data_IF_816094915768
#
_entry.id   IF_816094915768
#
_cell.length_a   1.000
_cell.length_b   1.000
_cell.length_c   1.000
_cell.angle_alpha   90.00
_cell.angle_beta   90.00
_cell.angle_gamma   90.00
#
_symmetry.space_group_name_H-M   'P 1'
#
loop_
_entity.id
_entity.type
_entity.pdbx_description
1 polymer ?
#
# COMPACT_ATOMS: atom_id res chain seq x y z
N UNK A 1 23.75 0.58 69.07
CA UNK A 1 23.01 -0.13 67.97
C UNK A 1 23.69 0.26 66.78
N UNK A 2 23.87 -0.70 66.17
CA UNK A 2 24.61 -0.17 64.73
C UNK A 2 24.23 0.33 63.71
N UNK A 3 24.11 0.93 62.76
CA UNK A 3 23.93 1.36 61.34
C UNK A 3 24.30 0.86 60.31
N UNK A 4 23.35 -0.10 59.89
CA UNK A 4 23.49 -0.79 58.48
C UNK A 4 22.15 -0.41 57.95
N UNK A 5 22.67 0.70 56.86
CA UNK A 5 22.33 1.57 56.00
C UNK A 5 23.34 1.25 55.07
N UNK A 6 23.19 0.33 53.97
CA UNK A 6 22.73 0.44 52.28
C UNK A 6 24.54 0.67 51.91
N UNK A 7 25.03 -0.57 51.26
CA UNK A 7 25.38 -1.06 50.25
C UNK A 7 25.26 -1.66 48.56
N UNK A 8 23.87 -2.53 49.27
CA UNK A 8 22.94 -2.58 47.96
C UNK A 8 22.56 -1.99 47.42
N UNK A 9 22.11 -1.17 47.46
CA UNK A 9 21.06 0.07 46.79
C UNK A 9 22.11 0.12 46.11
N UNK A 10 23.07 1.13 46.47
CA UNK A 10 24.37 1.56 45.23
C UNK A 10 24.76 0.73 44.62
N UNK A 11 24.74 -0.79 44.86
CA UNK A 11 25.33 -1.63 43.67
C UNK A 11 24.05 -1.63 42.36
N UNK A 12 23.53 -1.44 42.97
CA UNK A 12 21.72 -1.70 42.25
C UNK A 12 21.75 -0.67 41.52
N UNK A 13 21.41 0.50 41.92
CA UNK A 13 22.11 1.89 40.78
C UNK A 13 23.24 1.86 40.10
N UNK A 14 24.48 1.37 40.42
CA UNK A 14 25.18 1.22 39.47
C UNK A 14 25.36 0.09 38.04
N UNK A 15 24.38 -0.83 38.58
CA UNK A 15 24.33 -2.08 37.37
C UNK A 15 22.85 -1.60 36.76
N UNK A 16 21.97 -1.03 37.39
CA UNK A 16 20.90 -0.04 36.38
C UNK A 16 21.63 0.92 35.50
N UNK A 17 22.26 1.33 36.09
CA UNK A 17 22.96 2.67 34.74
C UNK A 17 24.14 1.78 33.96
N UNK A 18 24.55 0.81 34.34
CA UNK A 18 25.40 -0.30 33.44
C UNK A 18 24.88 -1.18 32.31
N UNK A 19 23.54 -1.06 31.87
CA UNK A 19 22.40 -1.78 31.52
C UNK A 19 22.12 -0.13 30.40
N UNK A 20 21.93 0.48 30.73
CA UNK A 20 21.60 1.61 29.94
C UNK A 20 22.79 2.20 28.39
N UNK A 21 23.79 1.76 29.04
CA UNK A 21 25.06 1.82 27.38
C UNK A 21 24.98 0.81 26.83
N UNK A 22 23.80 0.38 26.14
CA UNK A 22 24.22 -0.11 24.48
C UNK A 22 24.38 1.06 24.07
N UNK A 23 25.25 1.43 23.44
CA UNK A 23 26.11 2.44 22.58
C UNK A 23 24.41 3.08 21.71
N UNK A 24 23.86 4.04 21.97
CA UNK A 24 23.63 4.68 21.16
C UNK A 24 24.63 5.44 19.98
N UNK A 25 24.69 4.67 19.59
CA UNK A 25 26.10 5.50 18.48
C UNK A 25 25.45 6.35 18.13
N UNK A 26 25.89 7.81 18.30
CA UNK A 26 25.32 9.20 17.50
C UNK A 26 25.19 9.40 16.19
N UNK A 27 24.98 8.53 15.04
CA UNK A 27 24.94 8.34 13.79
C UNK A 27 23.80 9.83 13.64
N UNK A 28 24.54 9.97 12.80
CA UNK A 28 23.96 11.68 12.00
C UNK A 28 23.42 11.17 10.89
N UNK A 29 22.36 10.89 10.28
CA UNK A 29 21.61 10.43 9.47
C UNK A 29 21.23 11.86 8.38
N UNK A 30 22.04 12.39 7.12
CA UNK A 30 21.57 13.37 6.34
C UNK A 30 20.57 12.77 5.91
N UNK A 31 19.51 14.01 5.31
CA UNK A 31 18.43 13.33 4.42
C UNK A 31 18.26 15.02 3.19
N UNK A 32 17.48 14.63 2.21
CA UNK A 32 17.14 15.05 1.52
C UNK A 32 15.72 14.95 1.11
N UNK A 33 14.66 15.94 0.59
CA UNK A 33 13.65 15.80 0.52
C UNK A 33 13.38 16.20 -0.67
N UNK A 34 12.60 15.93 -1.81
CA UNK A 34 12.01 16.85 -3.15
C UNK A 34 10.45 17.05 -2.84
N UNK A 35 10.13 16.78 -1.82
CA UNK A 35 8.55 16.99 -1.53
C UNK A 35 8.39 18.02 0.14
N UNK A 36 7.75 18.87 0.03
CA UNK A 36 7.19 19.16 1.53
C UNK A 36 6.14 18.88 2.27
N UNK A 37 5.88 17.61 2.27
CA UNK A 37 4.70 16.56 2.99
C UNK A 37 5.09 16.20 4.20
N UNK A 38 4.18 15.05 4.64
CA UNK A 38 4.48 14.43 6.07
C UNK A 38 5.85 13.88 5.80
N UNK A 39 6.68 13.21 4.85
CA UNK A 39 7.78 12.79 4.69
C UNK A 39 8.62 13.77 5.54
N UNK A 40 8.34 14.95 4.72
CA UNK A 40 9.19 16.28 5.20
C UNK A 40 9.12 16.31 6.75
N UNK A 41 7.85 16.57 7.03
CA UNK A 41 7.73 16.45 8.98
C UNK A 41 8.16 15.38 9.34
N UNK A 42 7.92 14.11 8.98
CA UNK A 42 8.49 13.17 9.80
C UNK A 42 10.02 13.41 9.86
N UNK A 43 11.02 13.41 8.95
CA UNK A 43 12.56 14.11 8.58
C UNK A 43 12.65 15.11 9.46
N UNK A 44 12.27 15.57 9.73
CA UNK A 44 12.48 17.23 10.88
C UNK A 44 12.15 16.60 12.02
N UNK A 45 11.43 15.85 12.33
CA UNK A 45 11.09 15.84 14.17
C UNK A 45 11.86 14.73 14.31
N UNK A 46 12.70 14.32 13.56
CA UNK A 46 13.49 12.97 14.11
C UNK A 46 14.90 13.53 14.40
N UNK A 47 15.32 12.82 15.60
CA UNK A 47 16.37 13.78 16.53
C UNK A 47 17.51 13.54 15.69
N UNK A 48 17.93 12.25 15.45
CA UNK A 48 19.08 11.99 14.71
C UNK A 48 19.54 12.78 12.99
N UNK A 49 18.13 13.14 12.56
CA UNK A 49 18.01 13.35 11.01
C UNK A 49 18.65 14.63 10.51
N UNK A 50 19.40 15.08 10.16
CA UNK A 50 19.84 16.28 10.06
C UNK A 50 19.72 16.48 8.35
N UNK A 51 18.86 17.98 8.14
CA UNK A 51 18.71 18.34 6.84
C UNK A 51 19.64 19.03 6.49
N UNK A 52 20.52 18.82 4.51
CA UNK A 52 21.94 19.01 3.90
C UNK A 52 20.85 19.41 2.39
N UNK A 53 21.90 20.35 2.21
CA UNK A 53 21.72 20.79 0.62
C UNK A 53 23.24 20.19 -0.16
N UNK A 54 24.19 19.63 0.51
CA UNK A 54 24.91 18.96 -0.49
C UNK A 54 24.82 17.90 -0.74
N UNK A 55 25.85 17.15 -1.39
CA UNK A 55 26.26 15.64 -1.89
C UNK A 55 26.09 14.44 -0.47
N UNK A 56 26.96 14.87 0.38
CA UNK A 56 26.84 14.31 1.77
C UNK A 56 25.27 14.14 2.11
N UNK A 57 24.61 12.77 1.69
CA UNK A 57 23.77 12.67 2.57
C UNK A 57 23.17 11.26 2.34
N UNK A 58 22.48 10.57 2.86
CA UNK A 58 22.22 9.19 3.28
C UNK A 58 20.72 8.74 3.12
N UNK A 59 19.75 9.50 2.65
CA UNK A 59 18.11 9.38 2.47
C UNK A 59 17.84 10.03 1.66
N UNK A 60 17.52 10.18 0.44
CA UNK A 60 16.98 11.37 -0.44
C UNK A 60 15.28 10.92 -0.82
N UNK A 61 14.32 11.46 -0.47
CA UNK A 61 13.03 11.18 -0.71
C UNK A 61 12.76 11.80 -2.22
N UNK A 62 12.69 11.13 -3.09
CA UNK A 62 12.88 12.23 -4.98
C UNK A 62 11.68 11.60 -5.43
N UNK A 63 11.38 12.68 -6.31
CA UNK A 63 10.04 12.72 -6.76
C UNK A 63 10.11 11.96 -8.29
N UNK A 64 9.86 11.19 -9.14
CA UNK A 64 9.84 10.75 -10.32
C UNK A 64 10.42 11.24 -11.30
N UNK A 65 10.59 12.75 -11.63
CA UNK A 65 11.23 13.28 -12.12
C UNK A 65 12.57 13.28 -12.24
N UNK A 66 12.58 13.25 -10.90
CA UNK A 66 14.79 13.42 -10.37
C UNK A 66 15.09 11.52 -11.00
N UNK A 67 14.37 10.55 -10.61
CA UNK A 67 14.18 8.87 -10.99
C UNK A 67 14.80 9.15 -12.42
N UNK A 68 14.03 9.87 -13.25
CA UNK A 68 14.22 9.98 -14.62
C UNK A 68 15.35 10.60 -15.20
N UNK A 69 15.65 11.88 -14.76
CA UNK A 69 16.51 12.92 -15.23
C UNK A 69 17.97 12.70 -14.38
N UNK A 70 18.28 12.28 -13.04
CA UNK A 70 19.39 12.34 -12.32
C UNK A 70 19.52 11.13 -12.22
N UNK A 71 19.35 9.85 -11.55
CA UNK A 71 19.66 8.66 -11.46
C UNK A 71 20.48 8.08 -11.55
N UNK A 72 20.76 7.65 -13.19
CA UNK A 72 21.51 7.54 -14.25
C UNK A 72 23.12 8.53 -13.61
N UNK A 73 23.10 9.66 -13.86
CA UNK A 73 24.03 10.22 -13.61
C UNK A 73 25.22 10.87 -12.38
N UNK A 74 23.63 10.62 -11.48
CA UNK A 74 24.76 10.52 -10.02
C UNK A 74 25.25 9.00 -9.86
N UNK A 75 26.80 9.77 -8.98
CA UNK A 75 27.41 8.65 -8.51
C UNK A 75 27.00 8.03 -7.36
N UNK A 76 26.35 7.17 -7.32
CA UNK A 76 25.90 6.64 -5.66
C UNK A 76 26.94 6.48 -4.82
N UNK A 77 26.73 6.77 -3.16
CA UNK A 77 27.74 6.16 -1.97
C UNK A 77 26.84 4.90 -1.34
N UNK A 78 27.93 3.63 -1.30
CA UNK A 78 27.25 2.48 -0.36
C UNK A 78 25.98 2.78 0.55
N UNK A 79 26.52 4.11 1.40
CA UNK A 79 25.15 4.75 2.28
C UNK A 79 24.09 5.51 1.57
N UNK A 80 24.14 5.82 0.64
CA UNK A 80 23.05 6.12 0.23
C UNK A 80 21.56 5.56 -0.51
N UNK A 81 20.15 6.07 -0.42
CA UNK A 81 19.35 5.39 -0.29
C UNK A 81 18.07 6.62 -1.18
N UNK A 82 17.51 6.15 -1.99
CA UNK A 82 16.11 6.77 -2.53
C UNK A 82 14.98 6.18 -2.62
N UNK A 83 13.59 7.10 -2.66
CA UNK A 83 12.75 5.89 -2.28
C UNK A 83 12.02 5.14 -3.70
N UNK A 84 12.86 4.90 -4.95
CA UNK A 84 12.32 4.33 -5.60
C UNK A 84 12.85 3.30 -7.08
N UNK A 85 11.79 2.41 -6.82
CA UNK A 85 12.96 1.60 -7.78
C UNK A 85 13.00 2.05 -9.43
N UNK A 86 14.18 1.89 -9.78
CA UNK A 86 13.64 2.63 -11.86
C UNK A 86 12.73 2.65 -12.94
N UNK A 87 11.99 1.10 -12.88
CA UNK A 87 10.82 0.31 -13.16
C UNK A 87 9.52 0.22 -13.01
N UNK A 88 9.60 0.85 -11.46
CA UNK A 88 8.53 0.36 -10.98
C UNK A 88 6.96 0.14 -11.33
N UNK A 89 7.43 0.64 -12.89
CA UNK A 89 6.22 1.14 -13.42
C UNK A 89 5.63 -0.34 -14.13
N UNK A 90 6.76 -1.42 -13.87
CA UNK A 90 6.44 -2.80 -14.07
C UNK A 90 5.36 -3.54 -13.52
N UNK A 91 4.89 -2.90 -12.07
CA UNK A 91 3.91 -2.84 -11.11
C UNK A 91 2.89 -2.45 -11.01
N UNK A 92 3.03 -0.88 -11.12
CA UNK A 92 2.31 0.40 -10.96
C UNK A 92 1.67 0.45 -11.95
N UNK A 93 2.20 0.34 -13.09
CA UNK A 93 1.20 0.69 -14.78
C UNK A 93 0.28 -0.33 -15.11
N UNK A 94 -1.07 0.28 -15.22
CA UNK A 94 -2.11 -0.87 -15.29
C UNK A 94 -1.71 -2.12 -16.57
N UNK A 95 -1.43 -1.73 -17.34
CA UNK A 95 -1.23 -2.42 -18.70
C UNK A 95 -0.30 -3.58 -17.92
N UNK A 96 1.01 -2.78 -17.82
CA UNK A 96 2.25 -4.15 -17.37
C UNK A 96 1.52 -4.93 -16.01
N UNK A 97 1.22 -4.54 -14.71
CA UNK A 97 0.60 -4.70 -13.74
C UNK A 97 -0.54 -6.29 -14.49
N UNK A 98 -1.72 -5.82 -15.42
CA UNK A 98 -1.88 -7.33 -15.83
C UNK A 98 -0.97 -7.93 -16.70
N UNK A 99 -0.79 -7.63 -17.36
CA UNK A 99 0.73 -8.29 -18.37
C UNK A 99 1.58 -9.37 -17.24
N UNK A 100 2.27 -8.68 -16.55
CA UNK A 100 2.98 -9.52 -15.57
C UNK A 100 1.94 -10.28 -14.52
N UNK A 101 0.91 -10.20 -14.31
CA UNK A 101 0.25 -11.23 -13.28
C UNK A 101 -0.59 -12.45 -14.51
N UNK A 102 -0.79 -11.90 -15.41
CA UNK A 102 -1.06 -13.29 -16.63
C UNK A 102 0.09 -13.99 -16.97
N UNK A 103 1.86 -13.47 -16.83
CA UNK A 103 2.53 -14.25 -17.52
C UNK A 103 2.92 -15.05 -16.02
N UNK A 104 2.65 -14.31 -14.88
CA UNK A 104 2.86 -15.21 -13.40
C UNK A 104 1.64 -16.19 -13.38
N UNK A 105 0.57 -15.91 -13.73
CA UNK A 105 -0.58 -17.46 -14.05
C UNK A 105 0.29 -18.35 -14.85
N UNK A 106 0.86 -17.88 -15.78
CA UNK A 106 1.09 -19.29 -16.63
C UNK A 106 2.27 -19.84 -16.42
N UNK A 107 3.28 -18.98 -15.76
CA UNK A 107 4.86 -19.82 -15.20
C UNK A 107 4.26 -20.25 -13.72
N UNK A 108 3.70 -20.00 -12.98
CA UNK A 108 3.17 -20.55 -11.39
C UNK A 108 1.73 -21.21 -11.47
N UNK A 109 1.09 -22.57 -12.22
CA UNK A 109 0.14 -22.68 -12.17
C UNK A 109 -0.52 -23.57 -10.99
N UNK A 110 0.57 -23.91 -10.04
CA UNK A 110 -0.26 -24.12 -8.90
C UNK A 110 -0.25 -23.15 -7.61
N UNK A 111 0.08 -21.63 -8.13
CA UNK A 111 -0.54 -20.57 -7.55
C UNK A 111 -2.17 -20.10 -8.19
N UNK A 112 -3.02 -19.52 -6.84
CA UNK A 112 -3.97 -18.97 -7.35
C UNK A 112 -4.42 -17.58 -7.78
N UNK A 113 -3.72 -16.91 -8.78
CA UNK A 113 -3.99 -16.12 -9.60
C UNK A 113 -5.44 -14.81 -9.99
N UNK A 114 -6.23 -15.88 -9.26
CA UNK A 114 -7.60 -15.46 -9.34
C UNK A 114 -8.17 -14.44 -8.06
N UNK A 115 -6.61 -13.66 -7.97
CA UNK A 115 -7.30 -12.02 -7.42
C UNK A 115 -7.59 -10.63 -8.70
N UNK A 116 -7.10 -11.32 -9.35
CA UNK A 116 -7.06 -9.63 -10.89
C UNK A 116 -8.57 -10.37 -11.32
N UNK A 117 -9.43 -9.34 -11.41
CA UNK A 117 -10.94 -9.37 -12.28
C UNK A 117 -10.02 -9.99 -13.65
N UNK A 118 -11.01 -10.84 -14.94
CA UNK A 118 -10.78 -10.97 -16.25
C UNK A 118 -10.30 -9.52 -16.68
N UNK A 119 -8.88 -9.26 -17.39
CA UNK A 119 -8.31 -7.86 -17.74
C UNK A 119 -7.58 -7.72 -19.54
N UNK A 120 -7.78 -6.64 -20.12
CA UNK A 120 -7.40 -6.67 -20.97
C UNK A 120 -6.90 -5.31 -21.85
N UNK A 121 -5.98 -5.40 -22.32
CA UNK A 121 -4.82 -3.97 -22.50
C UNK A 121 -5.50 -4.13 -24.31
N UNK A 122 -6.27 -2.73 -24.29
CA UNK A 122 -6.41 -2.15 -25.59
C UNK A 122 -5.60 -1.08 -26.47
N UNK A 123 -5.56 -1.36 -27.38
CA UNK A 123 -6.33 -2.18 -28.57
C UNK A 123 -5.47 -3.52 -28.97
N UNK A 124 -4.20 -4.05 -28.56
CA UNK A 124 -3.63 -5.03 -28.77
C UNK A 124 -4.38 -6.45 -27.95
N UNK A 125 -5.00 -6.35 -27.29
CA UNK A 125 -6.07 -7.81 -26.67
C UNK A 125 -7.64 -7.29 -27.25
N UNK A 126 -7.46 -6.31 -28.27
CA UNK A 126 -9.20 -6.37 -28.82
C UNK A 126 -9.67 -7.79 -28.81
N UNK A 127 -9.50 -8.58 -29.80
CA UNK A 127 -9.99 -10.08 -30.34
C UNK A 127 -10.07 -10.56 -29.21
N UNK A 128 -9.10 -10.92 -28.13
CA UNK A 128 -9.66 -11.71 -26.95
C UNK A 128 -10.63 -11.13 -25.89
N UNK A 129 -10.74 -9.95 -26.14
CA UNK A 129 -11.61 -9.32 -25.24
C UNK A 129 -13.19 -8.89 -25.61
N UNK A 130 -13.30 -9.32 -27.05
CA UNK A 130 -14.84 -9.78 -27.77
C UNK A 130 -14.80 -10.89 -27.65
N UNK A 131 -14.09 -11.94 -27.18
CA UNK A 131 -14.16 -13.19 -27.43
C UNK A 131 -14.80 -13.56 -26.35
N UNK A 132 -13.74 -13.02 -25.04
CA UNK A 132 -14.85 -13.02 -23.36
C UNK A 132 -16.34 -12.62 -23.14
N UNK A 133 -15.86 -11.42 -23.91
CA UNK A 133 -17.08 -10.04 -23.99
C UNK A 133 -18.71 -11.04 -24.70
N UNK A 134 -18.23 -11.74 -25.30
CA UNK A 134 -19.25 -12.96 -26.25
C UNK A 134 -19.34 -13.86 -24.91
N UNK A 135 -18.67 -14.79 -24.43
CA UNK A 135 -19.20 -15.36 -23.39
C UNK A 135 -20.29 -15.18 -22.09
N UNK A 136 -19.97 -13.61 -21.97
CA UNK A 136 -21.18 -12.92 -20.58
C UNK A 136 -22.27 -12.46 -21.13
N UNK A 137 -22.90 -12.41 -22.57
CA UNK A 137 -23.80 -12.14 -22.71
C UNK A 137 -24.25 -10.63 -21.51
N UNK A 138 -24.63 -9.59 -22.44
CA UNK A 138 -25.42 -8.54 -21.62
C UNK A 138 -25.65 -8.43 -20.25
N UNK A 139 -25.34 -9.62 -19.22
CA UNK A 139 -25.22 -9.36 -18.02
C UNK A 139 -23.80 -8.65 -17.20
N UNK A 140 -22.92 -8.72 -18.20
CA UNK A 140 -21.40 -8.08 -17.29
C UNK A 140 -21.36 -6.88 -17.46
N UNK A 141 -21.20 -6.30 -17.07
CA UNK A 141 -20.69 -4.44 -16.97
C UNK A 141 -18.54 -4.66 -16.83
N UNK A 142 -18.05 -4.11 -17.85
CA UNK A 142 -16.88 -3.76 -17.64
C UNK A 142 -16.53 -2.34 -17.17
N UNK A 143 -15.95 -2.30 -16.71
CA UNK A 143 -14.98 -1.29 -16.60
C UNK A 143 -13.26 -0.25 -17.69
N UNK A 144 -13.33 0.56 -18.19
CA UNK A 144 -12.70 1.15 -18.68
C UNK A 144 -11.46 2.09 -17.83
N UNK A 145 -10.11 2.05 -18.02
CA UNK A 145 -9.30 2.55 -17.68
C UNK A 145 -8.36 3.17 -18.38
N UNK A 146 -7.57 4.06 -18.18
CA UNK A 146 -6.63 4.93 -18.74
C UNK A 146 -5.73 4.00 -18.21
N UNK A 147 -4.76 3.66 -18.98
CA UNK A 147 -3.34 3.08 -18.88
C UNK A 147 -2.23 3.87 -17.33
N UNK A 148 -2.17 5.06 -18.02
CA UNK A 148 -1.42 6.40 -17.21
C UNK A 148 -2.44 7.08 -16.62
N UNK A 149 -3.78 6.79 -16.56
CA UNK A 149 -4.74 7.99 -15.92
C UNK A 149 -4.16 7.21 -14.11
N UNK A 150 -4.74 8.47 -13.21
CA UNK A 150 -4.92 8.48 -11.84
C UNK A 150 -6.33 9.44 -11.33
N UNK A 151 -6.62 9.08 -10.54
CA UNK A 151 -7.61 9.86 -9.70
C UNK A 151 -9.21 9.58 -10.18
N UNK A 152 -9.29 8.70 -11.01
CA UNK A 152 -10.65 8.22 -11.48
C UNK A 152 -10.93 9.07 -12.83
N UNK A 153 -9.98 9.65 -13.39
CA UNK A 153 -10.37 10.49 -14.94
C UNK A 153 -10.25 9.74 -15.81
N UNK A 154 -11.41 9.85 -16.44
CA UNK A 154 -11.38 9.21 -17.86
C UNK A 154 -11.99 7.38 -17.77
N UNK A 155 -12.12 7.07 -16.48
CA UNK A 155 -12.51 5.39 -16.50
C UNK A 155 -14.02 5.86 -16.62
N UNK A 156 -14.98 4.86 -17.25
CA UNK A 156 -16.07 4.68 -17.25
C UNK A 156 -16.55 3.03 -17.74
N UNK A 157 -18.04 3.02 -16.87
CA UNK A 157 -18.23 1.46 -16.87
C UNK A 157 -19.12 1.55 -18.22
N UNK A 158 -19.51 0.36 -18.94
CA UNK A 158 -20.03 -0.38 -19.75
C UNK A 158 -20.66 -1.67 -20.24
N UNK A 159 -22.07 -1.80 -20.79
CA UNK A 159 -22.73 -2.91 -20.62
C UNK A 159 -22.89 -3.48 -22.02
N UNK A 160 -22.41 -2.95 -22.76
CA UNK A 160 -22.75 -2.75 -24.70
C UNK A 160 -20.99 -2.39 -25.25
N UNK A 161 -20.76 -3.10 -26.31
CA UNK A 161 -19.70 -3.01 -27.29
C UNK A 161 -19.61 -1.48 -27.63
N UNK A 162 -21.04 -0.97 -28.54
CA UNK A 162 -21.22 0.09 -28.46
C UNK A 162 -21.12 1.05 -28.15
N UNK A 163 -21.13 0.79 -27.13
CA UNK A 163 -20.53 1.96 -25.79
C UNK A 163 -19.38 2.24 -25.83
N UNK A 164 -18.55 1.55 -26.24
CA UNK A 164 -16.90 1.68 -26.58
C UNK A 164 -16.96 2.55 -27.53
N UNK A 165 -17.55 2.20 -28.79
CA UNK A 165 -17.31 2.99 -30.09
C UNK A 165 -17.71 4.73 -29.95
N UNK A 166 -19.06 4.60 -29.41
CA UNK A 166 -19.43 5.98 -28.90
C UNK A 166 -18.99 6.87 -28.23
N UNK A 167 -18.26 5.99 -26.93
CA UNK A 167 -17.27 7.05 -25.85
C UNK A 167 -16.03 7.52 -27.01
N UNK A 168 -15.66 6.56 -27.68
CA UNK A 168 -13.92 6.89 -28.58
C UNK A 168 -14.73 7.97 -29.28
N UNK A 169 -16.22 8.17 -30.23
CA UNK A 169 -15.99 9.29 -31.01
C UNK A 169 -16.76 10.89 -30.45
N UNK A 170 -16.86 10.68 -29.14
CA UNK A 170 -16.98 12.07 -28.04
C UNK A 170 -15.74 12.68 -27.45
N UNK A 171 -14.47 11.54 -27.22
CA UNK A 171 -13.05 12.09 -27.10
C UNK A 171 -12.71 12.41 -28.17
N UNK A 172 -12.61 12.18 -29.57
CA UNK A 172 -12.19 12.47 -30.74
C UNK A 172 -12.42 14.01 -31.17
N UNK A 173 -12.37 14.90 -30.02
CA UNK A 173 -11.95 16.31 -30.79
C UNK A 173 -10.29 16.81 -30.74
N UNK A 174 -9.55 15.95 -30.79
CA UNK A 174 -8.08 16.72 -31.05
C UNK A 174 -7.11 15.16 -31.75
N UNK A 175 -6.18 15.47 -32.27
CA UNK A 175 -5.56 14.47 -33.13
C UNK A 175 -4.82 13.71 -32.41
N UNK A 176 -5.00 12.96 -30.84
CA UNK A 176 -4.32 12.50 -30.17
C UNK A 176 -4.32 10.85 -30.74
N UNK A 177 -3.27 10.60 -30.83
CA UNK A 177 -3.09 8.78 -30.71
C UNK A 177 -3.89 8.07 -30.06
N UNK A 178 -4.50 7.03 -30.21
CA UNK A 178 -5.26 6.10 -29.42
C UNK A 178 -4.79 5.88 -28.17
N UNK A 179 -4.91 6.47 -26.65
CA UNK A 179 -4.48 5.83 -25.65
C UNK A 179 -5.08 4.89 -25.28
N UNK A 180 -3.89 4.03 -24.60
CA UNK A 180 -3.88 2.51 -24.29
C UNK A 180 -4.88 2.24 -23.22
N UNK A 181 -5.79 1.82 -23.07
CA UNK A 181 -7.00 1.20 -22.29
C UNK A 181 -6.66 -0.04 -21.78
N UNK A 182 -7.14 0.07 -20.39
CA UNK A 182 -7.39 -1.42 -20.10
C UNK A 182 -8.93 -1.37 -19.54
N UNK A 183 -9.30 -2.64 -20.07
CA UNK A 183 -10.79 -2.66 -20.10
C UNK A 183 -10.96 -4.29 -18.80
N UNK A 184 -11.48 -4.69 -17.73
CA UNK A 184 -11.28 -4.82 -17.17
C UNK A 184 -13.11 -5.52 -16.66
N UNK A 185 -12.97 -6.66 -16.04
CA UNK A 185 -14.43 -7.19 -15.80
C UNK A 185 -14.98 -6.22 -14.29
N UNK A 186 -15.96 -5.72 -14.23
CA UNK A 186 -16.51 -5.03 -13.09
C UNK A 186 -16.82 -5.92 -11.66
N UNK A 187 -16.43 -5.73 -10.94
CA UNK A 187 -17.00 -6.67 -9.73
C UNK A 187 -18.55 -5.81 -9.44
N UNK A 188 -19.45 -6.61 -9.62
CA UNK A 188 -20.97 -5.80 -9.59
C UNK A 188 -21.19 -6.26 -8.04
N UNK A 189 -20.25 -7.20 -7.53
CA UNK A 189 -21.38 -7.44 -5.65
C UNK A 189 -20.46 -7.16 -4.89
N UNK A 190 -19.49 -5.71 -4.78
CA UNK A 190 -18.39 -5.50 -3.63
C UNK A 190 -19.29 -5.60 -2.31
N UNK A 191 -18.47 -5.93 -1.62
CA UNK A 191 -19.34 -5.47 0.19
C UNK A 191 -19.59 -4.56 0.51
N UNK A 192 -20.95 -4.00 0.96
CA UNK A 192 -20.87 -2.62 1.33
C UNK A 192 -21.04 -2.55 3.00
N UNK A 193 -20.57 -1.69 3.41
CA UNK A 193 -20.93 -1.17 4.67
C UNK A 193 -21.74 -0.19 4.50
N UNK A 194 -23.25 0.02 5.18
CA UNK A 194 -24.14 0.74 5.53
C UNK A 194 -24.67 1.18 4.08
N UNK A 195 -24.52 0.30 3.14
CA UNK A 195 -24.84 -0.03 1.67
C UNK A 195 -23.80 1.22 0.64
N UNK A 196 -22.67 1.62 1.26
CA UNK A 196 -21.64 2.33 0.47
C UNK A 196 -20.59 1.14 -0.59
N UNK A 197 -20.19 1.38 -1.29
CA UNK A 197 -19.05 0.71 -1.72
C UNK A 197 -17.66 1.33 -0.78
N UNK A 198 -17.00 0.47 -0.64
CA UNK A 198 -15.13 0.57 -0.10
C UNK A 198 -14.23 0.05 -0.72
N UNK A 199 -13.11 0.61 -0.98
CA UNK A 199 -11.72 -0.12 -1.29
C UNK A 199 -10.63 0.53 -0.24
N UNK A 200 -9.86 -0.91 0.04
CA UNK A 200 -8.77 -0.83 1.32
C UNK A 200 -7.52 -0.18 0.46
N UNK A 201 -6.66 0.91 1.26
CA UNK A 201 -5.92 1.26 0.82
C UNK A 201 -4.67 0.62 2.09
N UNK A 202 -3.78 -0.18 1.23
CA UNK A 202 -2.87 -0.52 2.30
C UNK A 202 -1.02 -0.33 1.85
N UNK A 203 -0.15 -0.06 3.12
CA UNK A 203 1.13 0.52 2.84
C UNK A 203 2.21 -0.70 2.67
N UNK A 204 2.49 -0.69 1.83
CA UNK A 204 3.94 -1.95 1.32
C UNK A 204 5.19 -1.78 1.25
N UNK A 205 5.96 -1.75 2.11
CA UNK A 205 7.79 -1.59 1.95
C UNK A 205 8.27 -2.84 1.26
N UNK A 206 8.97 -2.60 -0.16
CA UNK A 206 9.73 -3.61 -0.83
C UNK A 206 11.21 -2.96 -0.48
N UNK A 207 12.25 -3.38 0.26
CA UNK A 207 13.42 -3.32 0.35
C UNK A 207 14.16 -3.48 -0.99
N UNK A 208 13.86 -5.20 -1.12
CA UNK A 208 14.65 -5.59 -2.58
C UNK A 208 13.85 -6.44 -3.18
N UNK A 209 14.21 -6.76 -4.16
CA UNK A 209 13.32 -7.54 -5.38
C UNK A 209 14.58 -8.92 -5.44
N UNK A 210 15.51 -8.64 -4.92
CA UNK A 210 16.63 -9.46 -5.27
C UNK A 210 17.74 -9.48 -3.93
N UNK A 211 17.40 -10.92 -2.85
CA UNK A 211 16.15 -11.58 -2.65
C UNK A 211 15.36 -10.70 -2.26
N UNK A 212 13.94 -11.19 -2.67
CA UNK A 212 12.16 -10.09 -2.30
C UNK A 212 12.31 -10.50 -1.00
N UNK A 213 12.51 -9.39 -0.44
CA UNK A 213 11.80 -8.30 1.30
C UNK A 213 11.15 -7.78 0.80
N UNK A 214 9.94 -8.05 1.94
CA UNK A 214 8.79 -7.55 1.76
C UNK A 214 8.19 -7.08 3.59
N UNK A 215 7.84 -5.92 3.38
CA UNK A 215 7.02 -5.54 4.66
C UNK A 215 5.72 -4.59 4.51
N UNK A 216 4.73 -5.24 5.07
CA UNK A 216 3.18 -4.66 5.27
C UNK A 216 3.13 -3.92 6.68
N UNK A 217 2.42 -2.62 6.42
CA UNK A 217 2.41 -1.86 6.94
C UNK A 217 0.84 -2.12 8.07
N UNK A 218 0.45 -2.39 9.20
CA UNK A 218 -1.16 -2.70 9.92
C UNK A 218 -1.86 -1.84 9.67
N UNK A 219 -1.38 -0.36 9.94
CA UNK A 219 -2.40 0.54 9.44
C UNK A 219 -2.67 0.96 7.69
N UNK A 220 -3.54 1.64 7.32
CA UNK A 220 -4.15 1.47 6.12
C UNK A 220 -5.41 2.14 6.37
N UNK A 221 -6.79 2.41 5.36
CA UNK A 221 -7.94 3.19 5.11
C UNK A 221 -8.57 2.57 4.24
N UNK A 222 -10.10 2.36 4.50
CA UNK A 222 -11.09 2.29 3.32
C UNK A 222 -11.52 3.62 3.37
N UNK A 223 -11.58 3.60 2.15
CA UNK A 223 -12.11 4.62 1.28
C UNK A 223 -13.84 4.22 1.05
N UNK A 224 -14.87 5.33 1.28
CA UNK A 224 -15.58 5.04 0.78
C UNK A 224 -16.53 5.78 -0.31
N UNK A 225 -17.79 5.27 -0.94
CA UNK A 225 -18.03 5.91 -2.41
C UNK A 225 -19.01 7.09 -1.14
N UNK A 226 -19.24 7.95 -2.20
CA UNK A 226 -20.00 9.35 -1.94
C UNK A 226 -21.40 8.60 -1.77
N UNK A 227 -22.05 8.21 -2.91
CA UNK A 227 -23.33 7.16 -2.72
C UNK A 227 -23.35 5.50 -2.27
N UNK A 228 -24.44 5.77 -1.93
CA UNK A 228 -24.98 4.78 -1.80
C UNK A 228 -24.76 3.73 -3.05
N UNK A 229 -24.41 2.25 -2.90
CA UNK A 229 -23.90 1.78 -3.98
C UNK A 229 -25.20 1.36 -4.73
N UNK A 230 -25.63 1.01 -6.48
CA UNK A 230 -26.83 0.87 -7.18
C UNK A 230 -26.49 0.68 -8.25
N UNK A 231 -26.56 -0.56 -8.76
CA UNK A 231 -26.41 -1.44 -10.41
C UNK A 231 -27.27 -0.82 -11.44
N UNK A 232 -28.12 -0.39 -11.01
CA UNK A 232 -29.86 0.87 -12.35
C UNK A 232 -28.95 1.80 -12.76
N UNK A 233 -27.64 2.51 -11.83
CA UNK A 233 -27.20 3.54 -13.27
C UNK A 233 -25.27 3.59 -13.10
N UNK A 234 -25.42 3.11 -13.85
CA UNK A 234 -23.55 2.21 -14.04
C UNK A 234 -22.81 3.76 -15.09
N UNK A 235 -23.82 4.83 -15.07
CA UNK A 235 -23.28 5.98 -15.28
C UNK A 235 -22.98 6.93 -14.39
N UNK A 236 -23.46 6.41 -13.48
CA UNK A 236 -22.69 7.42 -12.05
C UNK A 236 -21.82 7.01 -11.27
N UNK A 237 -20.79 7.82 -12.02
CA UNK A 237 -19.46 7.31 -11.29
C UNK A 237 -19.13 7.95 -9.66
N UNK A 238 -20.04 8.82 -9.05
CA UNK A 238 -19.90 8.58 -7.66
C UNK A 238 -20.37 7.54 -6.94
N UNK A 239 -21.47 6.75 -7.54
CA UNK A 239 -21.58 5.57 -7.00
C UNK A 239 -20.32 3.94 -7.11
N UNK A 240 -19.97 4.52 -8.24
CA UNK A 240 -19.29 3.24 -8.37
C UNK A 240 -17.53 3.41 -8.26
N UNK A 241 -17.25 4.67 -8.13
CA UNK A 241 -15.37 5.06 -7.70
C UNK A 241 -15.71 5.54 -6.51
N UNK A 242 -14.72 5.77 -6.18
CA UNK A 242 -14.13 5.84 -4.48
C UNK A 242 -13.17 6.69 -4.49
N UNK A 243 -12.15 7.39 -5.43
CA UNK A 243 -11.68 8.06 -5.34
C UNK A 243 -12.35 9.67 -4.89
N UNK A 244 -11.53 10.63 -3.79
CA UNK A 244 -11.71 11.18 -3.40
C UNK A 244 -11.80 12.48 -4.09
N UNK A 245 -11.23 12.39 -5.37
CA UNK A 245 -10.97 13.66 -6.22
C UNK A 245 -12.69 13.25 -6.86
N UNK A 246 -13.40 12.27 -7.24
CA UNK A 246 -14.81 12.30 -7.80
C UNK A 246 -15.77 12.69 -6.90
N UNK A 247 -15.46 12.20 -4.99
CA UNK A 247 -15.87 12.63 -4.14
C UNK A 247 -16.53 14.09 -4.03
N UNK A 248 -15.30 14.93 -4.33
CA UNK A 248 -15.03 16.51 -4.14
C UNK A 248 -15.77 17.02 -5.50
N UNK A 249 -16.21 16.18 -6.65
CA UNK A 249 -17.36 17.35 -7.37
C UNK A 249 -18.53 16.80 -7.17
N UNK A 250 -18.75 16.22 -6.08
CA UNK A 250 -20.75 16.15 -6.03
C UNK A 250 -20.68 17.90 -4.76
N UNK A 251 -21.60 18.41 -5.45
CA UNK A 251 -22.36 19.70 -4.73
C UNK A 251 -22.72 19.32 -3.12
N UNK A 252 -22.69 18.18 -2.53
CA UNK A 252 -22.91 18.25 -0.96
C UNK A 252 -21.29 17.19 -0.65
N UNK A 253 -20.53 17.76 -0.83
CA UNK A 253 -19.32 17.00 -0.70
C UNK A 253 -18.82 17.50 0.44
N UNK A 254 -18.91 17.25 1.97
CA UNK A 254 -18.56 17.05 3.17
C UNK A 254 -17.43 16.50 3.80
N UNK A 255 -16.38 17.12 4.09
CA UNK A 255 -14.70 16.23 4.20
C UNK A 255 -15.12 15.61 5.75
N UNK A 256 -15.93 16.30 6.93
CA UNK A 256 -16.73 15.22 7.67
C UNK A 256 -18.08 14.29 8.06
N UNK A 257 -18.31 14.04 6.48
CA UNK A 257 -19.71 12.95 6.68
C UNK A 257 -18.25 11.27 6.91
N UNK A 258 -17.44 11.37 7.57
CA UNK A 258 -16.49 9.85 7.38
C UNK A 258 -16.53 9.00 6.05
N UNK A 259 -16.27 9.41 5.27
CA UNK A 259 -15.82 9.02 3.93
C UNK A 259 -14.15 7.89 4.58
N UNK A 260 -13.92 7.37 5.43
CA UNK A 260 -12.55 6.81 5.74
C UNK A 260 -12.85 6.62 7.13
N UNK A 261 -12.63 4.85 6.77
CA UNK A 261 -12.26 4.56 8.23
C UNK A 261 -10.53 3.98 7.80
N UNK A 262 -10.16 4.10 9.60
CA UNK A 262 -9.34 3.42 9.61
C UNK A 262 -9.44 1.69 9.40
N UNK A 263 -7.99 1.09 8.79
CA UNK A 263 -7.99 -0.35 8.78
C UNK A 263 -8.52 -0.99 9.94
N UNK A 264 -8.20 -0.53 10.80
CA UNK A 264 -8.55 -1.08 12.45
C UNK A 264 -10.18 -1.00 12.64
N UNK A 265 -10.69 -0.06 12.50
CA UNK A 265 -12.01 -0.17 12.04
C UNK A 265 -12.52 -0.98 11.24
N UNK A 266 -12.37 -1.09 10.03
CA UNK A 266 -12.59 -1.50 9.41
C UNK A 266 -12.76 -3.76 9.31
N UNK A 267 -11.38 -3.87 10.11
CA UNK A 267 -11.24 -5.11 10.68
C UNK A 267 -11.97 -5.79 11.87
N UNK A 268 -12.12 -4.51 12.64
CA UNK A 268 -12.92 -4.79 14.02
C UNK A 268 -14.47 -4.78 13.48
N UNK A 269 -15.01 -4.15 12.83
CA UNK A 269 -16.09 -4.31 12.35
C UNK A 269 -16.41 -5.72 11.21
N UNK A 270 -15.82 -6.05 10.57
CA UNK A 270 -16.20 -7.60 10.02
C UNK A 270 -15.43 -8.80 11.10
N UNK A 271 -14.31 -8.62 11.58
CA UNK A 271 -14.65 -9.53 12.87
C UNK A 271 -16.07 -9.30 13.95
N UNK A 272 -16.86 -8.45 13.94
CA UNK A 272 -18.01 -8.22 14.72
C UNK A 272 -19.30 -8.88 14.16
N UNK A 273 -19.01 -8.86 12.87
CA UNK A 273 -20.34 -9.38 11.54
C UNK A 273 -19.67 -10.85 11.39
N UNK A 274 -18.94 -11.35 11.28
CA UNK A 274 -18.62 -12.79 10.84
C UNK A 274 -17.54 -13.49 11.56
N UNK A 275 -16.98 -12.66 12.60
CA UNK A 275 -15.91 -13.97 13.67
C UNK A 275 -14.83 -13.71 12.87
N UNK A 276 -13.52 -13.88 14.03
CA UNK A 276 -12.12 -13.90 13.79
C UNK A 276 -11.22 -14.56 12.53
N UNK A 277 -12.21 -15.70 12.06
CA UNK A 277 -11.61 -16.76 11.02
C UNK A 277 -11.66 -15.78 9.77
N UNK A 278 -13.17 -15.31 9.64
CA UNK A 278 -12.97 -14.62 8.45
C UNK A 278 -12.15 -13.52 8.29
N UNK A 279 -11.22 -12.60 9.04
CA UNK A 279 -10.87 -11.89 9.04
C UNK A 279 -9.32 -12.50 8.69
N UNK A 280 -8.80 -13.97 9.21
CA UNK A 280 -7.96 -14.19 9.24
C UNK A 280 -7.95 -14.90 7.91
N UNK A 281 -8.78 -14.98 6.93
CA UNK A 281 -9.08 -15.42 5.57
C UNK A 281 -9.04 -14.36 5.11
N UNK A 282 -9.20 -13.37 5.41
CA UNK A 282 -8.95 -11.65 4.62
C UNK A 282 -7.41 -11.45 4.92
N UNK A 283 -7.37 -11.10 5.15
CA UNK A 283 -5.95 -10.97 6.30
C UNK A 283 -4.86 -11.86 4.63
N UNK A 284 -5.28 -13.50 5.06
CA UNK A 284 -4.41 -14.00 4.20
C UNK A 284 -4.68 -13.76 2.38
N UNK A 285 -5.37 -13.71 2.21
CA UNK A 285 -6.34 -13.48 0.90
C UNK A 285 -5.08 -12.00 0.55
N UNK A 286 -5.14 -11.04 1.42
CA UNK A 286 -4.40 -9.70 1.17
C UNK A 286 -2.90 -10.22 0.88
N UNK A 287 -2.55 -10.68 1.89
CA UNK A 287 -0.99 -11.26 2.07
C UNK A 287 -0.67 -11.83 0.32
N UNK A 288 -1.23 -12.82 0.17
CA UNK A 288 -1.44 -13.71 -1.32
C UNK A 288 -1.24 -12.49 -2.52
N UNK A 289 -2.07 -11.82 -2.33
CA UNK A 289 -2.03 -10.72 -3.27
C UNK A 289 -0.79 -10.10 -3.13
N UNK A 290 -0.33 -9.05 -2.51
CA UNK A 290 0.89 -8.94 -2.04
C UNK A 290 2.16 -9.50 -2.44
N UNK A 291 2.38 -10.73 -2.13
CA UNK A 291 3.18 -11.57 -2.75
C UNK A 291 3.21 -12.01 -3.99
N UNK A 292 1.91 -12.19 -4.15
CA UNK A 292 1.89 -13.29 -5.68
C UNK A 292 2.34 -11.82 -6.89
N UNK A 293 1.96 -10.73 -6.81
CA UNK A 293 2.27 -9.64 -7.46
C UNK A 293 3.26 -8.67 -7.71
N UNK A 294 3.73 -9.29 -6.47
CA UNK A 294 5.17 -8.78 -6.56
C UNK A 294 6.08 -9.75 -7.38
N UNK A 295 6.07 -11.09 -6.85
CA UNK A 295 6.85 -12.07 -7.57
C UNK A 295 6.63 -12.17 -8.71
N UNK A 296 5.48 -11.92 -9.39
CA UNK A 296 5.14 -11.51 -10.81
C UNK A 296 6.03 -10.42 -11.63
N UNK A 297 7.05 -9.61 -10.86
CA UNK A 297 7.54 -8.78 -11.40
C UNK A 297 9.07 -8.74 -10.78
N UNK A 298 9.51 -9.32 -9.86
CA UNK A 298 10.49 -9.61 -9.15
C UNK A 298 11.70 -9.61 -10.50
N UNK A 299 11.84 -10.95 -11.21
CA UNK A 299 12.16 -11.27 -12.44
C UNK A 299 12.86 -9.32 -13.37
N UNK A 300 11.93 -8.73 -13.52
CA UNK A 300 11.43 -7.60 -14.44
C UNK A 300 12.40 -6.30 -13.81
N UNK A 301 11.84 -6.07 -12.33
CA UNK A 301 12.65 -5.40 -11.92
C UNK A 301 13.96 -5.09 -11.90
N UNK A 302 14.16 -3.88 -11.73
CA UNK A 302 16.15 -3.44 -12.02
C UNK A 302 16.25 -3.13 -10.26
N UNK A 303 16.94 -4.35 -9.76
CA UNK A 303 17.84 -4.36 -8.43
C UNK A 303 18.83 -3.35 -8.55
N UNK A 304 18.59 -2.33 -7.65
CA UNK A 304 19.59 -1.33 -7.33
C UNK A 304 19.77 -1.59 -5.61
N UNK A 305 21.08 -1.31 -5.26
CA UNK A 305 20.68 -1.53 -3.78
C UNK A 305 20.55 -0.12 -2.99
N UNK A 306 20.41 0.97 -3.86
CA UNK A 306 19.98 2.27 -3.00
C UNK A 306 18.72 2.58 -3.72
N UNK A 307 18.24 1.62 -3.77
CA UNK A 307 16.39 1.89 -4.14
C UNK A 307 15.88 1.05 -3.00
N UNK A 308 14.53 1.73 -2.12
CA UNK A 308 13.82 0.81 -2.06
C UNK A 308 12.41 1.74 -2.47
N UNK A 309 11.36 0.67 -2.42
CA UNK A 309 9.87 1.65 -2.68
C UNK A 309 8.91 1.09 -1.36
N UNK A 310 8.31 2.20 -1.26
CA UNK A 310 6.53 2.44 -0.48
C UNK A 310 5.05 2.33 -1.44
N UNK A 311 5.10 1.09 -1.95
CA UNK A 311 3.62 1.03 -2.73
C UNK A 311 2.30 0.99 -1.56
N UNK A 312 1.54 1.39 -2.59
CA UNK A 312 0.05 1.71 -1.81
C UNK A 312 -0.88 0.57 -2.51
N UNK A 313 -1.25 -0.23 -2.13
CA UNK A 313 -1.88 -0.99 -2.72
C UNK A 313 -3.54 -0.96 -2.75
N UNK A 314 -4.64 -1.17 -3.38
CA UNK A 314 -5.70 -0.81 -3.55
C UNK A 314 -6.56 -2.19 -3.62
N UNK A 315 -7.02 -2.66 -2.25
CA UNK A 315 -8.31 -3.60 -2.32
C UNK A 315 -9.31 -3.50 -2.66
N UNK A 316 -10.13 -4.61 -2.93
CA UNK A 316 -11.67 -4.29 -3.44
C UNK A 316 -12.05 -5.67 -2.20
N UNK A 317 -13.07 -5.99 -1.89
CA UNK A 317 -13.65 -6.61 -1.33
C UNK A 317 -15.24 -7.13 -1.26
N UNK A 318 -15.37 -8.50 -1.98
CA UNK A 318 -16.89 -8.73 -2.75
C UNK A 318 -17.47 -9.40 -1.78
N UNK A 319 -18.82 -9.52 -1.86
CA UNK A 319 -19.77 -9.58 -1.21
C UNK A 319 -19.41 -10.99 -0.21
N UNK A 320 -18.30 -12.00 -0.68
CA UNK A 320 -17.90 -13.18 -0.31
C UNK A 320 -16.77 -13.10 0.76
N UNK A 321 -16.66 -11.76 1.06
CA UNK A 321 -15.51 -11.18 1.59
C UNK A 321 -14.35 -11.54 0.82
N UNK A 322 -14.10 -12.09 -0.44
CA UNK A 322 -12.68 -12.61 -1.18
C UNK A 322 -12.15 -11.10 -1.57
N UNK A 323 -10.82 -11.20 -1.51
CA UNK A 323 -10.07 -9.88 -1.70
C UNK A 323 -9.69 -9.70 -3.09
N UNK A 324 -9.76 -8.79 -3.32
CA UNK A 324 -9.29 -8.38 -5.24
C UNK A 324 -8.84 -7.41 -4.93
N UNK A 325 -7.53 -7.54 -6.38
CA UNK A 325 -6.46 -6.42 -6.52
C UNK A 325 -7.10 -5.15 -7.47
N UNK A 326 -7.17 -3.83 -7.24
CA UNK A 326 -7.49 -2.76 -8.12
C UNK A 326 -6.55 -2.38 -8.76
N UNK A 327 -5.42 -1.71 -7.95
CA UNK A 327 -4.05 -1.38 -8.76
C UNK A 327 -3.16 -1.26 -7.51
N UNK A 328 -1.93 -0.91 -8.27
CA UNK A 328 -0.70 -0.56 -7.19
C UNK A 328 -0.49 0.32 -7.66
N UNK A 329 -0.04 1.25 -6.32
CA UNK A 329 0.53 2.83 -6.45
C UNK A 329 1.85 3.08 -6.20
N UNK A 330 2.63 3.47 -6.78
CA UNK A 330 3.98 3.88 -6.39
C UNK A 330 4.07 5.46 -6.21
N UNK A 331 4.79 6.06 -5.25
CA UNK A 331 4.74 7.41 -4.40
C UNK A 331 3.04 7.32 -4.10
N UNK A 332 2.38 6.70 -3.37
CA UNK A 332 1.06 7.24 -2.77
C UNK A 332 0.88 8.65 -1.77
N UNK A 333 -0.11 8.93 -1.99
CA UNK A 333 -0.51 10.46 -1.63
C UNK A 333 -0.11 10.34 0.03
N UNK A 334 0.99 11.03 0.12
CA UNK A 334 1.36 11.41 1.83
C UNK A 334 1.09 12.81 2.07
N UNK A 335 -0.25 13.79 1.05
CA UNK A 335 -0.84 14.75 1.55
C UNK A 335 -1.90 14.10 2.64
N UNK A 336 -1.94 14.86 3.93
CA UNK A 336 -2.99 14.52 4.76
C UNK A 336 -4.40 15.14 4.15
N UNK A 337 -5.15 14.28 4.31
CA UNK A 337 -7.10 14.86 4.05
C UNK A 337 -7.58 15.19 5.28
N UNK A 338 -6.75 14.85 6.77
CA UNK A 338 -7.49 15.05 7.96
C UNK A 338 -6.57 14.89 8.99
N UNK A 339 -6.93 15.13 10.31
CA UNK A 339 -5.68 14.81 11.68
C UNK A 339 -5.49 13.63 11.27
N UNK A 340 -6.18 12.64 11.50
CA UNK A 340 -6.11 11.27 11.62
C UNK A 340 -5.39 10.54 10.65
N UNK A 341 -5.87 10.73 9.08
CA UNK A 341 -5.04 10.51 8.02
C UNK A 341 -3.37 11.03 8.24
N UNK A 342 -3.30 12.56 8.68
CA UNK A 342 -1.84 13.13 8.72
C UNK A 342 -1.08 12.05 10.02
N UNK A 343 -1.68 11.53 10.92
CA UNK A 343 -1.02 11.00 11.99
C UNK A 343 -1.08 9.31 11.48
N UNK A 344 -1.75 8.77 10.39
CA UNK A 344 -1.86 7.70 10.36
C UNK A 344 -0.31 7.58 9.47
N UNK A 345 -0.43 8.43 8.47
CA UNK A 345 0.31 8.78 7.71
C UNK A 345 2.12 9.15 8.34
N UNK A 346 1.83 10.02 9.21
CA UNK A 346 3.09 10.18 9.98
C UNK A 346 3.98 8.64 10.38
N UNK A 347 3.25 8.05 11.08
CA UNK A 347 3.14 6.64 11.77
C UNK A 347 4.05 5.60 11.02
N UNK A 348 3.10 5.63 9.54
CA UNK A 348 3.60 4.68 8.22
C UNK A 348 5.23 5.09 7.93
N UNK A 349 5.31 6.14 7.60
CA UNK A 349 6.45 6.92 6.99
C UNK A 349 7.28 6.84 8.47
N UNK A 350 7.64 6.94 9.26
CA UNK A 350 7.98 7.02 10.88
C UNK A 350 8.76 5.40 11.07
N UNK A 351 7.54 4.82 11.08
CA UNK A 351 7.96 3.31 11.18
C UNK A 351 8.88 2.59 9.89
N UNK A 352 8.61 3.40 8.83
CA UNK A 352 9.04 3.03 7.38
C UNK A 352 11.06 3.29 7.36
N UNK A 353 11.14 4.48 7.92
CA UNK A 353 12.29 4.90 8.31
C UNK A 353 13.01 3.89 9.20
N UNK A 354 12.47 2.99 10.24
CA UNK A 354 12.77 2.28 11.63
C UNK A 354 13.10 1.38 10.60
N UNK A 355 12.84 0.46 9.30
CA UNK A 355 12.56 -0.78 8.50
C UNK A 355 14.23 -0.58 8.14
N UNK A 356 14.09 0.82 7.28
CA UNK A 356 15.18 1.31 6.78
C UNK A 356 16.45 1.36 7.64
N UNK A 357 16.53 1.00 8.69
CA UNK A 357 17.92 1.48 9.64
C UNK A 357 19.11 1.84 9.46
N UNK A 358 18.81 3.55 8.99
CA UNK A 358 19.82 3.93 8.70
C UNK A 358 21.00 4.32 10.25
N UNK A 359 19.77 4.47 11.13
CA UNK A 359 20.91 4.22 12.97
C UNK A 359 20.78 3.17 12.93
N UNK A 360 21.06 1.54 12.25
CA UNK A 360 21.75 0.54 12.65
C UNK A 360 21.43 0.15 13.98
N UNK A 361 19.95 0.33 14.68
CA UNK A 361 19.45 -0.34 15.51
C UNK A 361 18.79 -1.51 15.25
N UNK A 362 18.80 -1.98 14.63
CA UNK A 362 18.10 -3.63 14.42
C UNK A 362 19.00 -4.80 14.04
N UNK A 363 18.82 -5.73 14.48
CA UNK A 363 19.91 -6.74 14.18
C UNK A 363 19.49 -8.15 13.50
N UNK A 364 18.70 -7.78 12.41
CA UNK A 364 18.23 -8.30 11.34
C UNK A 364 17.34 -9.64 11.53
N UNK A 365 17.24 -9.75 12.81
CA UNK A 365 15.96 -11.17 12.84
C UNK A 365 14.75 -10.46 13.20
N UNK A 366 14.13 -9.31 12.86
CA UNK A 366 13.03 -8.79 13.11
C UNK A 366 11.80 -9.27 12.27
N UNK A 367 10.69 -9.49 13.11
CA UNK A 367 9.29 -10.08 12.19
C UNK A 367 8.71 -9.27 12.24
N UNK A 368 8.53 -7.98 13.12
CA UNK A 368 7.94 -6.85 13.09
C UNK A 368 8.89 -5.49 13.63
N UNK A 369 8.80 -4.50 13.28
CA UNK A 369 9.34 -2.69 13.25
C UNK A 369 8.59 -2.29 12.95
N UNK A 370 8.28 -1.56 14.20
CA UNK A 370 6.91 -0.36 14.40
C UNK A 370 5.50 -0.97 14.05
N UNK A 371 5.16 -0.60 13.13
CA UNK A 371 4.23 -1.04 12.22
C UNK A 371 3.99 -1.60 11.48
N UNK A 372 5.04 -2.15 10.83
CA UNK A 372 5.64 -3.14 9.28
C UNK A 372 5.75 -4.50 10.82
N UNK A 373 5.18 -5.19 9.76
CA UNK A 373 5.28 -7.10 9.94
C UNK A 373 5.84 -7.49 8.54
N UNK A 374 7.07 -8.26 8.69
CA UNK A 374 7.85 -8.81 7.79
C UNK A 374 6.99 -9.92 6.92
N UNK A 375 6.86 -9.50 6.15
CA UNK A 375 5.85 -10.97 5.12
C UNK A 375 6.63 -11.69 4.39
N UNK A 376 7.77 -10.93 3.76
CA UNK A 376 9.03 -11.81 3.43
C UNK A 376 9.85 -11.62 3.00
N UNK A 377 10.97 -12.45 3.44
CA UNK A 377 12.88 -12.33 3.76
C UNK A 377 13.60 -13.14 2.66
N UNK A 378 13.70 -12.44 2.20
CA UNK A 378 15.25 -13.43 0.92
C UNK A 378 14.36 -14.47 0.12
N UNK A 379 13.06 -13.81 -0.60
CA UNK A 379 12.09 -14.99 -1.16
C UNK A 379 11.38 -15.84 -0.20
N UNK A 380 11.65 -16.49 1.25
CA UNK A 380 10.64 -17.17 1.78
C UNK A 380 9.18 -16.16 2.64
N UNK A 381 8.52 -16.77 2.36
CA UNK A 381 7.60 -16.41 3.15
C UNK A 381 7.35 -16.51 4.16
N UNK A 382 7.10 -15.42 5.33
CA UNK A 382 7.35 -15.87 6.93
C UNK A 382 5.59 -15.83 7.15
N UNK A 383 5.38 -17.02 7.67
CA UNK A 383 4.34 -17.34 8.84
C UNK A 383 4.86 -17.45 9.56
N UNK A 384 3.43 -17.06 10.77
CA UNK A 384 3.47 -17.67 12.05
C UNK A 384 3.83 -18.87 12.62
N UNK A 385 4.79 -18.49 13.63
CA UNK A 385 5.76 -19.66 14.99
C UNK A 385 4.39 -20.36 14.84
N UNK A 386 4.35 -21.48 15.14
CA UNK A 386 3.30 -22.29 15.77
C UNK A 386 2.51 -21.60 16.88
N UNK A 387 1.23 -20.95 16.92
CA UNK A 387 0.57 -20.53 18.12
C UNK A 387 0.48 -21.91 18.75
N UNK A 388 0.70 -21.61 19.68
CA UNK A 388 0.30 -22.51 21.29
C UNK A 388 -0.59 -21.08 21.40
N UNK A 389 -1.54 -21.35 22.05
CA UNK A 389 -2.73 -20.04 22.28
C UNK A 389 -2.04 -19.92 23.75
N UNK A 390 -0.65 -19.05 24.76
CA UNK A 390 -0.72 -18.89 25.62
C UNK A 390 -1.92 -18.86 26.45
N UNK A 391 -3.19 -19.23 27.07
CA UNK A 391 -3.49 -19.13 28.06
C UNK A 391 -4.30 -17.80 29.07
N UNK A 392 -4.96 -16.50 28.14
CA UNK A 392 -5.61 -15.40 28.01
C UNK A 392 -4.90 -14.55 27.07
N UNK A 393 -4.46 -14.97 26.09
CA UNK A 393 -4.33 -13.97 24.72
C UNK A 393 -5.00 -14.12 23.95
N UNK A 394 -6.52 -14.05 23.56
CA UNK A 394 -7.02 -13.96 22.45
C UNK A 394 -6.96 -13.32 21.29
N UNK A 395 -5.85 -13.88 20.19
CA UNK A 395 -5.43 -12.90 19.52
C UNK A 395 -6.62 -12.94 18.27
N UNK A 396 -7.55 -11.63 18.03
CA UNK A 396 -8.55 -12.09 17.26
C UNK A 396 -8.67 -11.93 16.36
N UNK A 397 -7.41 -12.23 15.63
CA UNK A 397 -7.26 -12.03 14.01
C UNK A 397 -6.26 -13.29 13.43
N UNK A 398 -6.95 -14.41 13.42
CA UNK A 398 -5.96 -15.36 13.19
C UNK A 398 -5.34 -15.88 11.50
N UNK A 399 -4.51 -14.77 11.55
CA UNK A 399 -3.99 -14.76 9.69
C UNK A 399 -2.59 -16.39 10.28
N UNK A 400 -2.46 -16.80 9.13
CA UNK A 400 -1.33 -17.55 8.91
C UNK A 400 -0.39 -17.64 8.68
N UNK A 401 -0.62 -15.85 7.57
CA UNK A 401 0.85 -15.59 7.38
C UNK A 401 1.21 -14.76 8.29
N UNK A 402 2.33 -13.71 9.01
CA UNK A 402 3.10 -13.27 9.92
C UNK A 402 2.72 -11.91 9.45
N UNK A 403 1.22 -11.69 9.52
CA UNK A 403 0.93 -10.24 9.25
C UNK A 403 -0.48 -9.69 10.43
N UNK A 404 -0.36 -8.76 10.84
CA UNK A 404 -1.33 -7.84 11.76
C UNK A 404 -1.85 -6.25 11.42
N UNK A 405 -2.59 -7.15 10.08
CA UNK A 405 -3.43 -6.16 9.11
C UNK A 405 -4.69 -5.60 10.42
N UNK A 406 -4.99 -3.86 10.46
CA UNK A 406 -5.69 -3.82 11.52
C UNK A 406 -5.40 -3.81 12.95
N UNK A 407 -4.52 -4.52 13.32
CA UNK A 407 -4.10 -4.45 15.29
C UNK A 407 -3.77 -3.06 15.17
N UNK A 408 -4.15 -2.90 16.81
CA UNK A 408 -2.90 -1.49 17.58
C UNK A 408 -1.99 -1.61 16.90
N UNK A 409 -1.67 0.32 16.99
CA UNK A 409 -0.54 0.86 17.26
C UNK A 409 -0.13 1.59 18.01
N UNK A 410 0.65 1.48 19.05
CA UNK A 410 0.78 2.84 19.84
C UNK A 410 1.39 3.70 19.54
N UNK A 411 0.13 5.25 19.68
CA UNK A 411 0.25 6.64 18.82
C UNK A 411 1.65 6.69 19.45
N UNK A 412 2.05 7.94 18.76
CA UNK A 412 2.70 8.30 18.64
C UNK A 412 2.68 10.13 19.18
N UNK A 413 3.65 10.59 19.47
CA UNK A 413 3.78 11.93 19.91
C UNK A 413 4.18 12.64 18.74
N UNK A 414 2.89 12.93 17.72
CA UNK A 414 3.09 13.61 16.73
C UNK A 414 3.15 15.57 16.67
N UNK A 415 3.86 15.78 16.16
CA UNK A 415 3.96 17.67 15.77
C UNK A 415 2.53 18.11 15.86
N UNK A 416 2.04 19.04 16.58
CA UNK A 416 0.99 19.48 16.36
C UNK A 416 0.86 20.54 15.04
N UNK A 417 -0.14 20.11 14.19
CA UNK A 417 -0.44 20.87 12.58
C UNK A 417 -0.87 22.13 13.38
N UNK A 418 0.04 23.15 13.67
CA UNK A 418 -0.57 24.57 13.78
C UNK A 418 -1.13 24.98 11.59
N UNK A 419 -2.58 25.16 12.06
CA UNK A 419 -2.98 25.20 10.05
C UNK A 419 -2.92 26.43 9.98
#
# INVERSE_FOLDING_TARGET
MSPFYDETSKNAIKFISLTLNCCSKDIKVYWKSALTNTIYEVLTNRKNFIPTTGDSWNFFWVNREWMNTSFDKHKFKDNQMVCHFRNDYELTRKDNLIKNIKKGKKNFSQVNYDFVPPSYVLPNEWHLFVEEFKKYCNETIWIMKPVAGAQGKGIFLFKKLKEITEWKKKDYSSDCEALPYVVQMYIKHPYLVGGKKFDIRLYVLVRTFRPLTVWVHREGFARFSHSKYDLSSHENAYVHLTNVAIAKTAGDFDPERGLKWSLRKLMRYIMACFGAEMVGKVQNDIGNIIINSLKSVQHLIIQDKHCFELYGYDILLDENLKAWLLEVNASPSLTPSSQDDFEMKYRVLNHMLDVLDFEKNLNGNETSVGGFDLLVKNNEIIYKSSYTPVEGEINPFNSTMNIKLGHYIKAMETPVHNS
#
